data_IF_374273184969
#
_entry.id   IF_374273184969
#
_cell.length_a   1.000
_cell.length_b   1.000
_cell.length_c   1.000
_cell.angle_alpha   90.00
_cell.angle_beta   90.00
_cell.angle_gamma   90.00
#
_symmetry.space_group_name_H-M   'P 1'
#
loop_
_entity.id
_entity.type
_entity.pdbx_description
1 polymer ?
#
# COMPACT_ATOMS: atom_id res chain seq x y z
N UNK A 1 31.44 -12.91 93.06
CA UNK A 1 31.46 -12.08 92.37
C UNK A 1 31.58 -12.00 90.91
N UNK A 2 30.55 -12.47 89.88
CA UNK A 2 31.09 -12.56 88.59
C UNK A 2 29.90 -11.87 87.87
N UNK A 3 30.14 -10.44 87.31
CA UNK A 3 29.86 -9.46 86.50
C UNK A 3 29.04 -10.24 84.93
N UNK A 4 29.13 -10.78 84.73
CA UNK A 4 28.29 -10.87 83.07
C UNK A 4 27.62 -9.39 82.19
N UNK A 5 28.48 -8.91 81.54
CA UNK A 5 28.10 -7.91 80.46
C UNK A 5 26.96 -8.72 79.61
N UNK A 6 26.23 -8.24 79.32
CA UNK A 6 25.29 -8.69 77.86
C UNK A 6 25.96 -7.72 76.94
N UNK A 7 26.17 -8.74 75.33
CA UNK A 7 26.66 -7.01 74.65
C UNK A 7 25.17 -7.64 73.68
N UNK A 8 24.29 -6.94 73.43
CA UNK A 8 23.41 -6.47 73.08
C UNK A 8 23.49 -6.02 71.49
N UNK A 9 23.58 -7.07 70.28
CA UNK A 9 23.46 -6.69 68.65
C UNK A 9 22.49 -6.34 68.19
N UNK A 10 22.67 -5.08 67.97
CA UNK A 10 21.54 -4.69 67.15
C UNK A 10 21.54 -4.62 65.84
N UNK A 11 21.11 -5.40 64.60
CA UNK A 11 21.18 -6.01 63.32
C UNK A 11 19.82 -5.04 63.04
N UNK A 12 20.88 -3.46 62.17
CA UNK A 12 19.86 -2.60 61.26
C UNK A 12 19.71 -3.24 59.61
N UNK A 13 18.55 -3.95 59.55
CA UNK A 13 18.09 -4.57 58.01
C UNK A 13 17.99 -2.98 57.25
N UNK A 14 18.97 -3.09 56.54
CA UNK A 14 18.26 -1.79 55.39
C UNK A 14 17.91 -2.56 54.17
N UNK A 15 16.25 -2.15 54.65
CA UNK A 15 15.33 -2.41 53.29
C UNK A 15 16.04 -1.47 51.97
N UNK A 16 16.34 -1.98 51.29
CA UNK A 16 16.53 -0.87 49.64
C UNK A 16 15.55 -1.37 49.37
N UNK A 17 14.33 -0.33 48.80
CA UNK A 17 12.91 0.05 48.42
C UNK A 17 13.54 0.32 46.76
N UNK A 18 13.67 -1.00 45.93
CA UNK A 18 13.80 -0.44 44.30
C UNK A 18 12.52 -0.15 43.96
N UNK A 19 12.64 1.50 43.57
CA UNK A 19 11.70 2.06 43.28
C UNK A 19 11.35 1.58 41.83
N UNK A 20 10.53 0.56 41.45
CA UNK A 20 10.12 0.77 39.93
C UNK A 20 9.77 2.06 39.14
N UNK A 21 10.30 3.24 38.67
CA UNK A 21 9.73 3.87 37.94
C UNK A 21 8.77 3.49 37.18
N UNK A 22 7.67 3.59 37.22
CA UNK A 22 6.79 3.09 35.84
C UNK A 22 7.31 3.69 34.43
N UNK A 23 7.38 2.99 33.70
CA UNK A 23 7.97 2.90 32.01
C UNK A 23 6.45 4.19 31.86
N UNK A 24 6.60 5.05 31.48
CA UNK A 24 5.62 5.94 31.04
C UNK A 24 5.04 4.73 29.39
N UNK A 25 4.39 4.29 29.68
CA UNK A 25 3.63 3.54 28.07
C UNK A 25 3.70 4.87 27.13
N UNK A 26 4.66 5.47 26.56
CA UNK A 26 4.34 6.35 25.38
C UNK A 26 2.83 5.88 24.72
N UNK A 27 1.68 7.46 24.65
CA UNK A 27 0.50 6.79 24.30
C UNK A 27 0.68 7.15 23.13
N UNK A 28 0.53 5.99 22.32
CA UNK A 28 0.03 6.49 20.49
C UNK A 28 -0.28 7.65 20.61
N UNK A 29 0.15 8.29 19.30
CA UNK A 29 0.01 9.63 19.10
C UNK A 29 -1.65 9.78 18.56
N UNK A 30 -3.05 10.08 18.60
CA UNK A 30 -4.24 10.37 18.15
C UNK A 30 -4.46 10.15 16.89
N UNK A 31 -3.47 10.62 16.06
CA UNK A 31 -3.59 10.75 14.61
C UNK A 31 -2.45 10.47 14.08
N UNK A 32 -2.45 9.33 12.97
CA UNK A 32 -0.81 9.33 12.20
C UNK A 32 -0.75 10.41 11.77
N UNK A 33 0.74 10.76 11.02
CA UNK A 33 1.05 11.64 10.35
C UNK A 33 1.14 11.38 8.97
N UNK A 34 1.80 10.09 8.89
CA UNK A 34 1.53 9.04 7.67
C UNK A 34 0.75 8.41 7.40
N UNK A 35 0.48 8.03 6.02
CA UNK A 35 -0.55 6.65 5.82
C UNK A 35 0.30 6.23 4.65
N UNK A 36 0.11 4.77 5.04
CA UNK A 36 0.84 3.96 4.00
C UNK A 36 -0.20 2.71 3.21
N UNK A 37 -0.90 3.04 2.17
CA UNK A 37 -1.88 2.29 1.45
C UNK A 37 -1.44 1.40 0.63
N UNK A 38 -1.07 -0.03 0.85
CA UNK A 38 -0.69 -1.01 0.20
C UNK A 38 -1.98 -1.53 -0.81
N UNK A 39 -1.70 -2.34 -1.85
CA UNK A 39 -3.04 -2.94 -2.54
C UNK A 39 -2.36 -4.04 -3.57
N UNK A 40 -2.51 -5.17 -2.77
CA UNK A 40 -2.08 -6.19 -3.71
C UNK A 40 -3.39 -6.73 -4.81
N UNK A 41 -3.01 -6.21 -6.06
CA UNK A 41 -4.14 -6.36 -7.39
C UNK A 41 -4.34 -7.88 -7.17
N UNK A 42 -6.05 -8.04 -6.96
CA UNK A 42 -6.39 -9.20 -7.10
C UNK A 42 -6.40 -10.38 -5.92
N UNK A 43 -5.85 -9.74 -4.93
CA UNK A 43 -5.22 -10.44 -4.23
C UNK A 43 -6.51 -11.13 -2.56
N UNK A 44 -7.03 -11.80 -3.13
CA UNK A 44 -7.84 -12.97 -1.87
C UNK A 44 -7.72 -13.82 -0.95
N UNK A 45 -8.39 -14.01 -0.12
CA UNK A 45 -7.78 -14.65 0.83
C UNK A 45 -6.91 -15.94 0.26
N UNK A 46 -7.74 -16.82 -1.00
CA UNK A 46 -7.22 -17.60 -1.19
C UNK A 46 -5.22 -17.38 -1.89
N UNK A 47 -5.26 -16.45 -2.16
CA UNK A 47 -4.10 -15.81 -2.74
C UNK A 47 -3.15 -15.76 -1.33
N UNK A 48 -3.61 -14.85 -0.57
CA UNK A 48 -2.55 -15.09 0.53
C UNK A 48 -2.32 -16.01 0.92
N UNK A 49 -3.20 -17.13 1.26
CA UNK A 49 -2.66 -18.48 2.27
C UNK A 49 -1.84 -19.30 0.99
N UNK A 50 -2.39 -19.16 -0.37
CA UNK A 50 -0.98 -19.44 -1.14
C UNK A 50 -0.10 -19.26 -1.04
N UNK A 51 0.36 -17.63 -0.81
CA UNK A 51 1.88 -16.65 -0.68
C UNK A 51 2.50 -17.83 0.55
N UNK A 52 1.41 -17.54 1.77
CA UNK A 52 2.46 -18.35 3.12
C UNK A 52 2.79 -19.63 2.81
N UNK A 53 1.71 -20.43 2.10
CA UNK A 53 2.17 -21.72 2.31
C UNK A 53 3.71 -21.90 1.56
N UNK A 54 4.08 -21.41 0.45
CA UNK A 54 5.04 -21.36 -0.90
C UNK A 54 6.15 -20.63 0.25
N UNK A 55 5.55 -19.59 0.94
CA UNK A 55 6.97 -18.78 2.01
C UNK A 55 7.10 -19.63 3.23
N UNK A 56 6.77 -21.16 3.37
CA UNK A 56 7.20 -22.18 4.27
C UNK A 56 6.54 -21.86 5.38
N UNK A 57 4.94 -21.12 5.60
CA UNK A 57 3.76 -20.76 6.51
C UNK A 57 4.06 -19.47 7.06
N UNK A 58 4.71 -18.59 7.02
CA UNK A 58 4.42 -17.09 7.30
C UNK A 58 4.80 -16.42 6.23
N UNK A 59 3.96 -14.68 6.95
CA UNK A 59 4.13 -13.67 5.98
C UNK A 59 3.93 -12.55 6.68
N UNK A 60 4.60 -11.10 6.56
CA UNK A 60 4.81 -10.38 7.04
C UNK A 60 3.37 -9.74 7.36
N UNK A 61 2.08 -9.93 6.64
CA UNK A 61 0.83 -9.64 6.60
C UNK A 61 0.06 -10.40 7.94
N UNK A 62 1.01 -11.41 9.02
CA UNK A 62 0.11 -11.93 9.95
C UNK A 62 0.97 -10.73 11.65
N UNK A 63 1.82 -10.22 10.90
CA UNK A 63 1.61 -8.94 11.84
C UNK A 63 0.75 -7.87 12.63
N UNK A 64 -0.37 -7.94 11.36
CA UNK A 64 -1.32 -7.23 11.72
C UNK A 64 -2.32 -7.79 12.87
N UNK A 65 -2.52 -6.74 13.42
CA UNK A 65 -3.26 -7.24 14.75
C UNK A 65 -5.39 -6.92 14.11
N UNK A 66 -5.30 -5.52 13.87
CA UNK A 66 -6.73 -5.60 13.04
C UNK A 66 -7.23 -5.90 11.74
N UNK A 67 -7.86 -7.33 11.82
CA UNK A 67 -8.15 -7.08 10.28
C UNK A 67 -10.42 -7.07 10.35
N UNK A 68 -10.23 -6.37 9.13
CA UNK A 68 -11.67 -6.44 8.64
C UNK A 68 -11.73 -7.03 7.29
N UNK A 69 -13.04 -6.86 6.41
CA UNK A 69 -13.07 -6.93 5.27
C UNK A 69 -14.19 -6.12 4.16
N UNK A 70 -14.00 -5.82 2.61
CA UNK A 70 -14.46 -5.08 1.87
C UNK A 70 -15.22 -5.81 0.97
N UNK A 71 -16.37 -4.93 0.69
CA UNK A 71 -17.49 -5.51 -0.47
C UNK A 71 -16.55 -4.52 -1.33
N UNK A 72 -16.45 -4.86 -2.70
CA UNK A 72 -15.87 -4.80 -3.79
C UNK A 72 -16.50 -4.20 -4.78
N UNK A 73 -17.89 -4.21 -5.38
CA UNK A 73 -18.61 -3.81 -6.48
C UNK A 73 -18.66 -3.00 -6.75
N UNK A 74 -18.64 -2.73 -8.02
CA UNK A 74 -18.99 -0.86 -8.72
C UNK A 74 -20.29 -0.77 -8.82
N UNK A 75 -20.30 0.22 -9.33
CA UNK A 75 -21.90 0.94 -9.43
C UNK A 75 -22.79 0.30 -10.39
N UNK A 76 -21.87 -0.75 -11.64
CA UNK A 76 -23.26 -0.81 -12.70
C UNK A 76 -22.59 -2.17 -12.39
N UNK A 77 -21.74 -3.15 -11.93
CA UNK A 77 -21.39 -4.58 -11.64
C UNK A 77 -21.35 -5.07 -10.19
N UNK A 78 -21.76 -6.26 -10.17
CA UNK A 78 -21.34 -7.11 -8.89
C UNK A 78 -19.71 -7.43 -9.10
N UNK A 79 -19.48 -7.57 -10.52
CA UNK A 79 -17.64 -8.08 -9.87
C UNK A 79 -17.34 -6.70 -10.56
N UNK A 80 -16.43 -6.09 -9.97
CA UNK A 80 -15.82 -5.02 -10.00
C UNK A 80 -13.98 -5.12 -11.01
N UNK A 81 -13.91 -3.72 -11.69
CA UNK A 81 -12.43 -3.77 -12.15
C UNK A 81 -11.92 -2.73 -11.12
N UNK A 82 -10.08 -2.96 -11.54
CA UNK A 82 -9.23 -2.31 -10.66
C UNK A 82 -9.35 -1.06 -10.60
N UNK A 83 -10.04 -0.43 -11.76
CA UNK A 83 -10.38 1.24 -12.01
C UNK A 83 -11.52 2.01 -11.40
N UNK A 84 -12.40 0.59 -10.99
CA UNK A 84 -13.98 1.06 -10.18
C UNK A 84 -13.78 1.07 -8.95
N UNK A 85 -12.65 -0.26 -8.28
CA UNK A 85 -12.09 -0.60 -6.96
C UNK A 85 -11.02 0.44 -6.30
N UNK A 86 -10.39 0.86 -7.16
CA UNK A 86 -9.95 1.83 -6.74
C UNK A 86 -10.14 3.49 -6.53
N UNK A 87 -10.71 3.51 -7.50
CA UNK A 87 -11.46 5.13 -7.03
C UNK A 87 -12.81 4.94 -6.02
N UNK A 88 -12.95 3.83 -5.80
CA UNK A 88 -14.24 3.79 -5.06
C UNK A 88 -13.28 4.09 -3.15
N UNK A 89 -12.28 3.59 -3.12
CA UNK A 89 -11.40 3.93 -2.08
C UNK A 89 -10.55 4.96 -2.03
N UNK A 90 -9.83 5.58 -3.42
CA UNK A 90 -9.29 6.67 -3.33
C UNK A 90 -10.64 8.27 -2.64
N UNK A 91 -11.29 8.19 -3.42
CA UNK A 91 -12.59 9.41 -3.57
C UNK A 91 -14.23 8.96 -2.81
N UNK A 92 -13.81 7.39 -1.97
CA UNK A 92 -15.29 6.94 -1.14
C UNK A 92 -16.71 7.33 -2.22
N UNK A 93 -16.24 7.45 -3.05
CA UNK A 93 -17.60 7.42 -4.32
C UNK A 93 -17.59 5.49 -5.44
N UNK A 94 -18.63 4.73 -5.37
CA UNK A 94 -18.84 3.93 -6.40
C UNK A 94 -18.76 4.63 -7.62
N UNK A 95 -17.93 3.83 -8.74
CA UNK A 95 -17.80 4.36 -10.09
C UNK A 95 -18.38 3.09 -10.98
N UNK A 96 -18.37 3.59 -11.97
CA UNK A 96 -18.60 2.04 -13.27
C UNK A 96 -17.33 1.86 -13.17
N UNK A 97 -17.27 0.04 -14.20
CA UNK A 97 -16.32 -0.62 -13.99
C UNK A 97 -15.43 0.47 -15.75
N UNK A 98 -14.02 0.70 -15.68
CA UNK A 98 -12.99 1.12 -16.69
C UNK A 98 -12.76 2.67 -16.26
N UNK A 99 -14.06 3.15 -15.09
CA UNK A 99 -13.55 4.79 -15.25
C UNK A 99 -12.92 5.02 -13.87
N UNK A 100 -12.22 6.23 -13.93
CA UNK A 100 -10.76 6.49 -13.75
C UNK A 100 -10.92 7.75 -12.36
N UNK A 101 -11.44 8.27 -11.28
CA UNK A 101 -11.32 8.85 -10.53
C UNK A 101 -12.55 9.94 -10.70
N UNK A 102 -13.42 9.52 -11.50
CA UNK A 102 -14.53 10.24 -11.77
C UNK A 102 -15.86 9.24 -11.08
N UNK A 103 -17.22 10.10 -11.20
CA UNK A 103 -18.46 9.50 -10.48
C UNK A 103 -19.05 8.74 -11.86
N UNK A 104 -20.52 7.97 -11.34
CA UNK A 104 -20.77 7.26 -12.90
C UNK A 104 -21.58 8.73 -13.99
N UNK A 105 -21.59 9.87 -13.54
CA UNK A 105 -21.92 11.11 -14.44
C UNK A 105 -20.29 11.91 -15.17
N UNK A 106 -19.45 10.89 -15.13
CA UNK A 106 -18.41 11.60 -15.43
C UNK A 106 -17.55 12.99 -14.73
N UNK A 107 -18.14 12.94 -13.77
CA UNK A 107 -17.22 13.92 -12.58
C UNK A 107 -16.05 13.66 -12.23
N UNK A 108 -15.26 14.39 -12.12
CA UNK A 108 -14.04 14.54 -11.43
C UNK A 108 -14.00 14.14 -9.72
N UNK A 109 -13.95 13.65 -9.21
CA UNK A 109 -13.87 12.95 -7.79
C UNK A 109 -12.34 13.44 -7.01
N UNK A 110 -12.63 14.55 -6.08
CA UNK A 110 -11.27 14.19 -5.38
C UNK A 110 -10.83 12.59 -4.65
N UNK A 111 -9.54 12.84 -4.95
CA UNK A 111 -8.86 11.60 -4.52
C UNK A 111 -8.60 11.84 -3.16
N UNK A 112 -8.37 10.86 -1.98
CA UNK A 112 -7.42 11.14 -0.84
C UNK A 112 -5.97 12.01 -0.86
N UNK A 113 -5.22 10.83 -2.10
CA UNK A 113 -4.13 11.64 -2.21
C UNK A 113 -3.96 13.21 -2.49
N UNK A 114 -5.19 13.92 -3.75
CA UNK A 114 -5.14 15.42 -3.74
C UNK A 114 -5.34 15.53 -2.25
N UNK A 115 -6.46 15.25 -1.69
CA UNK A 115 -6.45 16.05 -0.11
C UNK A 115 -5.57 16.20 0.67
N UNK A 116 -4.67 15.18 0.74
CA UNK A 116 -3.40 15.11 1.26
C UNK A 116 -2.50 16.40 0.65
N UNK A 117 -2.64 16.57 -0.71
CA UNK A 117 -1.71 17.56 -0.79
C UNK A 117 -2.42 19.16 -0.38
N UNK A 118 -3.55 19.10 -0.72
CA UNK A 118 -4.48 20.18 -0.76
C UNK A 118 -4.27 20.90 1.17
N UNK A 119 -3.41 20.30 1.91
CA UNK A 119 -3.23 19.90 3.34
C UNK A 119 -1.63 20.12 3.43
N UNK A 120 -1.22 20.10 2.91
CA UNK A 120 0.03 20.34 2.57
C UNK A 120 1.62 18.89 2.86
N UNK A 121 0.76 17.82 3.12
CA UNK A 121 1.16 16.59 3.26
C UNK A 121 2.15 16.50 2.14
N UNK A 122 3.18 15.43 1.65
CA UNK A 122 3.78 14.77 0.81
C UNK A 122 3.06 13.53 0.26
N UNK A 123 2.93 13.40 -1.24
CA UNK A 123 2.24 12.36 -1.74
C UNK A 123 3.43 11.46 -2.89
N UNK A 124 2.73 10.25 -2.50
CA UNK A 124 3.71 9.55 -3.61
C UNK A 124 2.80 8.09 -4.11
N UNK A 125 2.96 7.54 -4.71
CA UNK A 125 2.66 6.65 -5.79
C UNK A 125 3.84 5.25 -6.47
N UNK A 126 3.44 3.81 -5.82
CA UNK A 126 4.44 2.96 -6.22
C UNK A 126 3.56 1.74 -6.91
N UNK A 127 3.86 1.00 -7.94
CA UNK A 127 3.35 0.09 -8.75
C UNK A 127 4.34 -0.90 -9.75
N UNK A 128 3.92 -1.86 -9.48
CA UNK A 128 4.63 -3.09 -10.44
C UNK A 128 4.09 -2.93 -11.87
N UNK A 129 3.27 -2.79 -11.85
CA UNK A 129 2.60 -2.24 -13.40
C UNK A 129 3.24 -1.36 -13.80
N UNK A 130 2.66 -0.36 -15.04
CA UNK A 130 2.53 1.30 -15.80
C UNK A 130 1.88 1.90 -14.49
N UNK A 131 2.77 2.88 -14.41
CA UNK A 131 2.30 4.36 -12.94
C UNK A 131 0.96 4.19 -13.55
N UNK A 132 0.61 4.32 -14.80
CA UNK A 132 -0.68 4.94 -15.42
C UNK A 132 -1.48 3.54 -15.70
N UNK A 133 -1.54 2.54 -14.80
CA UNK A 133 -2.53 1.54 -15.05
C UNK A 133 -3.47 1.94 -14.02
N UNK A 134 -4.77 0.94 -13.57
CA UNK A 134 -5.99 1.25 -13.17
C UNK A 134 -5.88 1.81 -12.05
N UNK A 135 -5.10 1.04 -11.00
CA UNK A 135 -5.30 1.40 -9.57
C UNK A 135 -4.27 2.63 -9.24
N UNK A 136 -2.98 2.79 -9.49
CA UNK A 136 -2.11 4.26 -9.22
C UNK A 136 -3.33 5.10 -9.71
N UNK A 137 -3.81 5.15 -11.15
CA UNK A 137 -4.10 5.98 -11.54
C UNK A 137 -5.48 6.84 -10.82
N UNK A 138 -5.91 5.69 -10.11
CA UNK A 138 -7.45 6.47 -9.75
C UNK A 138 -7.37 7.50 -8.55
N UNK A 139 -5.86 7.33 -8.00
CA UNK A 139 -5.57 8.59 -6.76
C UNK A 139 -4.59 9.54 -7.57
N UNK A 140 -4.75 9.98 -8.84
CA UNK A 140 -4.24 11.22 -9.57
C UNK A 140 -4.83 11.52 -10.32
N UNK A 141 -5.52 10.33 -11.33
CA UNK A 141 -6.32 10.75 -12.58
C UNK A 141 -7.97 10.97 -12.72
N UNK A 142 -8.37 11.61 -13.54
CA UNK A 142 -9.83 11.80 -13.53
C UNK A 142 -10.24 11.44 -15.10
N UNK A 143 -10.20 10.20 -15.56
CA UNK A 143 -10.47 9.59 -17.06
C UNK A 143 -11.65 8.57 -17.43
N UNK A 144 -12.45 9.08 -18.33
CA UNK A 144 -13.46 8.54 -18.11
C UNK A 144 -13.53 6.84 -18.80
N UNK A 145 -12.14 6.48 -19.35
CA UNK A 145 -11.74 5.21 -19.40
C UNK A 145 -10.38 5.01 -19.19
N UNK A 146 -10.16 3.76 -18.74
CA UNK A 146 -8.92 2.88 -18.10
C UNK A 146 -7.60 3.13 -18.80
N UNK A 147 -8.35 2.82 -19.99
CA UNK A 147 -7.09 2.64 -21.14
C UNK A 147 -6.47 3.71 -22.00
N UNK A 148 -6.80 5.22 -21.22
CA UNK A 148 -6.72 6.40 -21.67
C UNK A 148 -5.21 6.63 -21.51
N UNK A 149 -4.28 6.00 -21.15
CA UNK A 149 -2.76 5.95 -20.60
C UNK A 149 -1.65 7.26 -20.81
N UNK A 150 -2.07 8.16 -21.86
CA UNK A 150 -1.80 8.76 -22.63
C UNK A 150 -2.05 10.28 -22.04
N UNK A 151 -3.15 10.14 -21.41
CA UNK A 151 -4.03 11.50 -20.38
C UNK A 151 -4.11 11.19 -19.34
N UNK A 152 -4.14 9.63 -18.93
CA UNK A 152 -3.83 9.58 -16.93
C UNK A 152 -2.15 10.02 -17.09
N UNK A 153 -1.02 9.96 -18.01
CA UNK A 153 0.02 10.80 -18.08
C UNK A 153 -0.13 11.52 -17.70
N UNK A 154 -0.58 12.59 -18.76
CA UNK A 154 -0.97 14.58 -18.38
C UNK A 154 -1.42 14.17 -17.28
N UNK A 155 -2.23 13.85 -16.41
CA UNK A 155 -2.98 14.22 -15.02
C UNK A 155 -2.02 14.11 -14.18
N UNK A 156 -0.46 13.89 -14.21
CA UNK A 156 0.52 13.49 -13.10
C UNK A 156 1.26 15.08 -12.80
N UNK A 157 1.44 15.78 -14.53
CA UNK A 157 1.77 16.93 -14.68
C UNK A 157 0.19 18.14 -13.67
N UNK A 158 -0.81 17.73 -13.38
CA UNK A 158 -1.92 18.41 -12.83
C UNK A 158 -1.78 18.65 -11.40
N UNK A 159 -1.51 18.02 -10.75
CA UNK A 159 -0.79 17.64 -8.98
C UNK A 159 0.34 17.68 -8.88
N UNK A 160 0.48 18.01 -7.45
CA UNK A 160 1.78 18.29 -6.69
C UNK A 160 2.46 17.01 -6.30
N UNK A 161 2.21 15.75 -7.25
CA UNK A 161 2.83 14.90 -6.39
C UNK A 161 4.16 14.92 -5.93
N UNK A 162 4.84 14.03 -5.08
CA UNK A 162 6.30 14.09 -4.83
C UNK A 162 7.31 13.23 -5.64
N UNK A 163 6.41 12.04 -5.47
CA UNK A 163 7.23 10.81 -6.23
C UNK A 163 6.45 9.71 -6.44
N UNK A 164 6.59 9.22 -7.87
CA UNK A 164 5.94 8.03 -8.69
C UNK A 164 7.02 7.19 -8.94
N UNK A 165 7.08 6.18 -8.59
CA UNK A 165 7.92 4.40 -9.68
C UNK A 165 6.96 3.82 -9.30
N UNK A 166 7.01 3.51 -11.27
CA UNK A 166 6.42 2.01 -11.73
C UNK A 166 7.07 2.35 -13.14
N UNK A 167 6.10 1.26 -14.05
CA UNK A 167 6.75 1.43 -15.40
C UNK A 167 5.86 2.57 -16.16
N UNK A 168 5.78 2.12 -17.38
CA UNK A 168 4.87 2.99 -18.18
C UNK A 168 5.85 4.18 -19.20
N UNK A 169 6.76 4.00 -19.12
CA UNK A 169 7.59 5.42 -19.74
C UNK A 169 7.41 5.78 -21.35
N UNK A 170 6.97 4.66 -21.75
CA UNK A 170 6.26 5.03 -23.40
C UNK A 170 5.39 5.97 -23.56
N UNK A 171 4.15 6.02 -21.84
CA UNK A 171 2.93 7.07 -21.85
C UNK A 171 3.39 8.11 -21.91
N UNK A 172 4.65 8.46 -20.88
CA UNK A 172 5.38 10.03 -21.14
C UNK A 172 6.03 10.96 -22.44
N UNK A 173 6.41 9.21 -23.31
CA UNK A 173 7.62 9.69 -23.99
C UNK A 173 7.21 9.28 -25.68
N UNK A 174 6.24 8.85 -25.42
CA UNK A 174 6.12 7.66 -27.23
C UNK A 174 4.57 8.10 -27.28
N UNK A 175 3.99 9.43 -27.26
CA UNK A 175 2.74 9.93 -27.55
C UNK A 175 2.15 10.39 -28.82
N UNK A 176 1.13 10.20 -28.80
CA UNK A 176 0.67 10.29 -30.06
C UNK A 176 0.31 11.81 -30.62
N UNK A 177 0.29 12.73 -29.21
CA UNK A 177 0.40 14.46 -29.54
C UNK A 177 1.65 14.78 -29.56
N UNK A 178 2.77 13.98 -29.47
CA UNK A 178 4.35 14.67 -29.93
C UNK A 178 4.67 15.40 -28.86
N UNK A 179 4.02 15.01 -27.37
CA UNK A 179 4.90 15.91 -26.19
C UNK A 179 5.47 15.01 -25.42
N UNK A 180 6.22 15.31 -24.72
CA UNK A 180 7.62 14.56 -23.94
C UNK A 180 7.24 15.22 -22.95
N UNK A 181 6.33 14.04 -21.88
CA UNK A 181 5.73 14.87 -20.40
C UNK A 181 7.53 14.98 -19.86
N UNK A 182 8.14 13.93 -19.53
CA UNK A 182 9.68 13.80 -18.99
C UNK A 182 9.92 15.47 -18.47
N UNK A 183 10.31 15.47 -20.24
CA UNK A 183 10.83 16.82 -19.97
C UNK A 183 9.84 17.91 -19.30
N UNK A 184 8.66 18.48 -19.32
CA UNK A 184 7.32 19.10 -18.84
C UNK A 184 7.50 18.96 -16.98
N UNK A 185 7.92 17.33 -16.27
CA UNK A 185 8.23 16.95 -15.16
C UNK A 185 9.72 17.73 -14.97
N UNK A 186 10.79 17.52 -15.98
CA UNK A 186 12.07 18.17 -15.19
C UNK A 186 11.44 20.15 -14.94
N UNK A 187 11.15 20.64 -15.34
CA UNK A 187 10.57 21.98 -15.53
C UNK A 187 9.93 22.15 -14.46
N UNK A 188 9.48 21.09 -14.16
CA UNK A 188 8.48 21.23 -12.51
C UNK A 188 9.44 20.88 -11.34
N UNK A 189 10.94 20.57 -11.64
CA UNK A 189 11.80 20.21 -10.94
C UNK A 189 12.16 18.57 -9.98
N UNK A 190 11.13 17.51 -11.27
CA UNK A 190 11.56 16.15 -10.62
C UNK A 190 12.64 15.88 -11.56
N UNK A 191 12.96 15.18 -10.94
CA UNK A 191 14.36 13.62 -11.05
C UNK A 191 13.76 12.86 -11.69
N UNK A 192 14.38 13.23 -13.11
CA UNK A 192 13.77 11.79 -14.31
C UNK A 192 14.58 10.17 -13.99
N UNK A 193 14.10 9.61 -13.83
CA UNK A 193 15.18 8.75 -13.81
C UNK A 193 14.18 7.01 -13.93
N UNK A 194 15.27 6.18 -14.96
CA UNK A 194 14.65 4.82 -15.25
C UNK A 194 15.52 3.43 -14.88
N UNK A 195 16.36 3.77 -13.84
CA UNK A 195 16.87 2.69 -13.11
C UNK A 195 17.12 2.63 -12.01
N UNK A 196 16.49 0.92 -11.41
CA UNK A 196 16.35 1.18 -10.10
C UNK A 196 17.44 1.85 -9.00
N UNK A 197 18.27 0.91 -9.20
CA UNK A 197 19.82 1.68 -8.83
C UNK A 197 19.83 2.61 -8.73
N UNK A 198 19.61 4.24 -9.66
CA UNK A 198 19.43 5.06 -9.12
C UNK A 198 19.01 5.87 -8.49
N UNK A 199 17.75 5.10 -8.55
CA UNK A 199 16.21 5.48 -7.93
C UNK A 199 16.61 5.48 -6.72
N UNK A 200 16.87 4.09 -6.03
CA UNK A 200 16.80 3.88 -4.42
C UNK A 200 18.40 4.93 -4.02
N UNK A 201 19.02 5.63 -4.95
CA UNK A 201 19.79 6.09 -4.00
C UNK A 201 19.34 7.57 -3.61
N UNK A 202 18.05 8.46 -4.55
CA UNK A 202 17.70 9.56 -4.35
C UNK A 202 17.08 9.64 -2.65
N UNK A 203 17.16 10.30 -2.22
CA UNK A 203 16.70 10.78 -0.58
C UNK A 203 15.68 12.08 -0.52
N UNK A 204 15.76 12.62 -1.22
CA UNK A 204 14.76 14.03 -1.08
C UNK A 204 14.47 14.58 -2.88
N UNK A 205 13.92 15.88 -2.75
CA UNK A 205 13.09 16.72 -4.12
C UNK A 205 11.58 15.63 -4.81
N UNK A 206 11.47 16.05 -5.63
CA UNK A 206 10.63 15.59 -6.37
C UNK A 206 11.38 14.27 -7.37
N UNK A 207 10.59 13.22 -7.77
CA UNK A 207 10.94 11.82 -7.93
C UNK A 207 10.27 10.85 -8.97
N UNK A 208 10.44 11.22 -10.85
CA UNK A 208 9.75 10.60 -11.39
C UNK A 208 10.53 9.17 -11.37
N UNK A 209 10.33 7.74 -11.31
CA UNK A 209 11.17 6.77 -11.29
C UNK A 209 10.27 5.47 -12.70
N UNK A 210 10.92 6.16 -13.83
CA UNK A 210 10.06 5.49 -14.91
C UNK A 210 10.48 3.66 -15.33
N UNK A 211 10.56 2.89 -14.60
CA UNK A 211 11.36 1.70 -14.35
C UNK A 211 11.46 0.50 -15.86
N UNK A 212 10.11 1.01 -16.35
CA UNK A 212 10.05 0.00 -18.10
C UNK A 212 9.09 0.68 -18.84
N UNK A 213 9.46 0.33 -20.28
CA UNK A 213 8.81 0.85 -21.05
C UNK A 213 7.13 1.18 -20.95
N UNK A 214 6.85 -0.32 -20.67
CA UNK A 214 5.42 -0.96 -20.37
C UNK A 214 5.03 -1.06 -18.85
N UNK A 215 4.67 -2.06 -18.71
CA UNK A 215 4.91 -2.89 -17.68
C UNK A 215 6.06 -3.38 -17.10
N UNK A 216 6.39 -3.59 -15.45
CA UNK A 216 7.64 -4.15 -15.56
C UNK A 216 7.35 -5.75 -15.37
N UNK A 217 8.25 -6.23 -15.58
CA UNK A 217 8.13 -7.76 -15.40
C UNK A 217 7.76 -8.57 -14.65
N UNK A 218 7.35 -9.85 -14.87
CA UNK A 218 6.77 -10.38 -14.11
C UNK A 218 8.14 -10.42 -12.63
N UNK A 219 7.77 -11.21 -11.53
CA UNK A 219 8.81 -10.86 -10.13
C UNK A 219 9.74 -12.19 -11.14
N UNK A 220 9.37 -13.43 -11.47
CA UNK A 220 10.99 -14.36 -11.39
C UNK A 220 11.20 -14.09 -13.31
N UNK A 221 10.68 -13.25 -13.81
CA UNK A 221 11.45 -12.88 -15.29
C UNK A 221 12.17 -11.66 -14.95
N UNK A 222 12.69 -11.29 -13.65
CA UNK A 222 14.16 -10.15 -12.93
C UNK A 222 13.79 -9.03 -12.85
N UNK A 223 12.58 -8.51 -12.39
CA UNK A 223 11.88 -7.49 -12.07
C UNK A 223 12.48 -7.07 -10.56
N UNK A 224 13.05 -8.56 -9.95
CA UNK A 224 13.96 -8.18 -8.13
C UNK A 224 13.31 -7.15 -7.12
N UNK A 225 13.52 -7.23 -6.31
CA UNK A 225 13.51 -6.14 -5.22
C UNK A 225 12.90 -4.90 -5.60
N UNK A 226 12.09 -4.42 -6.94
CA UNK A 226 11.84 -3.39 -7.33
C UNK A 226 10.82 -2.67 -6.60
N UNK A 227 10.00 -3.38 -6.04
CA UNK A 227 8.50 -3.49 -5.67
C UNK A 227 9.31 -3.12 -4.04
N UNK A 228 10.06 -3.51 -3.13
CA UNK A 228 10.29 -3.15 -1.66
C UNK A 228 10.81 -1.66 -2.11
N UNK A 229 12.29 -1.72 -2.71
CA UNK A 229 13.08 -0.76 -3.19
C UNK A 229 12.42 0.89 -3.25
N UNK A 230 11.50 0.30 -4.43
CA UNK A 230 10.86 1.57 -4.82
C UNK A 230 9.82 2.43 -3.72
N UNK A 231 8.92 1.35 -2.93
CA UNK A 231 8.68 1.35 -1.50
C UNK A 231 9.60 2.34 -0.49
N UNK A 232 10.63 1.69 -0.13
CA UNK A 232 11.68 2.26 0.68
C UNK A 232 12.17 3.88 0.45
N UNK A 233 12.95 3.87 -1.29
CA UNK A 233 12.87 4.94 -1.93
C UNK A 233 11.81 6.16 -2.08
N UNK A 234 10.43 5.73 -1.28
CA UNK A 234 9.25 6.88 -1.20
C UNK A 234 8.96 7.09 -0.53
N UNK A 235 9.12 6.11 1.18
CA UNK A 235 9.03 6.80 2.08
C UNK A 235 10.24 7.49 2.69
N UNK A 236 11.43 7.86 2.09
CA UNK A 236 12.63 8.23 2.54
C UNK A 236 12.45 9.51 1.83
N UNK A 237 11.82 10.13 0.60
CA UNK A 237 11.52 11.10 0.19
C UNK A 237 10.66 12.03 0.79
N UNK A 238 9.42 11.23 1.30
CA UNK A 238 8.18 11.76 1.66
C UNK A 238 8.58 11.78 2.95
N UNK A 239 8.82 11.33 3.47
CA UNK A 239 9.34 11.47 5.11
C UNK A 239 10.37 12.95 5.54
N UNK A 240 10.81 13.71 4.04
CA UNK A 240 11.07 14.68 4.72
C UNK A 240 9.96 16.02 4.76
N UNK A 241 8.63 15.66 4.22
CA UNK A 241 7.91 16.84 4.79
C UNK A 241 7.20 16.30 6.47
N UNK A 242 7.40 17.35 6.74
CA UNK A 242 6.96 17.85 8.31
C UNK A 242 5.82 17.40 8.72
N UNK A 243 5.03 17.78 7.80
CA UNK A 243 3.79 17.30 8.29
C UNK A 243 3.05 15.80 7.96
N UNK A 244 3.92 15.06 7.60
CA UNK A 244 3.62 13.71 6.81
C UNK A 244 3.35 13.57 5.61
N UNK A 245 2.77 12.35 5.27
CA UNK A 245 2.96 11.87 3.70
C UNK A 245 1.43 11.05 3.47
N UNK A 246 1.05 10.83 2.77
CA UNK A 246 0.14 9.54 1.49
C UNK A 246 0.96 8.62 0.51
N UNK A 247 1.50 7.71 1.22
CA UNK A 247 2.18 6.41 0.22
C UNK A 247 0.98 5.45 -0.28
N UNK A 248 0.52 5.03 -1.32
CA UNK A 248 -0.09 4.44 -2.46
C UNK A 248 1.35 3.36 -2.58
N UNK A 249 1.12 2.06 -2.62
CA UNK A 249 1.91 0.92 -3.36
C UNK A 249 0.97 -0.04 -3.38
N UNK A 250 1.24 -0.88 -5.18
CA UNK A 250 0.78 -1.63 -6.04
C UNK A 250 1.69 -2.72 -6.09
N UNK A 251 0.93 -3.84 -5.52
CA UNK A 251 1.42 -4.94 -6.23
C UNK A 251 0.50 -5.60 -7.32
N UNK A 252 0.54 -5.51 -8.56
CA UNK A 252 -0.62 -5.05 -9.23
C UNK A 252 -0.68 -6.82 -10.24
N UNK A 253 0.58 -7.50 -10.04
CA UNK A 253 0.83 -8.65 -10.89
C UNK A 253 0.35 -9.82 -9.92
N UNK A 254 -0.31 -9.89 -8.88
CA UNK A 254 -1.14 -10.85 -8.11
C UNK A 254 -2.57 -11.21 -9.20
N UNK A 255 -3.02 -10.03 -9.96
CA UNK A 255 -4.22 -10.20 -10.37
C UNK A 255 -3.89 -11.05 -12.14
N UNK A 256 -2.64 -10.35 -12.30
CA UNK A 256 -2.15 -11.57 -13.78
C UNK A 256 -2.12 -12.71 -13.72
N UNK A 257 -1.12 -13.60 -12.55
CA UNK A 257 -1.32 -14.52 -11.94
C UNK A 257 -2.97 -15.46 -12.06
N UNK A 258 -3.65 -14.33 -11.36
CA UNK A 258 -5.27 -14.81 -11.45
C UNK A 258 -5.84 -15.51 -12.55
N UNK A 259 -5.48 -14.54 -13.43
CA UNK A 259 -6.21 -14.28 -14.97
C UNK A 259 -5.40 -15.13 -15.39
N UNK A 260 -4.42 -15.57 -15.82
CA UNK A 260 -3.43 -16.40 -16.65
C UNK A 260 -3.79 -18.33 -15.59
N UNK A 261 -4.80 -17.81 -14.20
CA UNK A 261 -5.06 -19.40 -13.85
C UNK A 261 -3.09 -19.83 -13.02
N UNK A 262 -2.37 -19.29 -13.29
CA UNK A 262 -0.86 -19.95 -12.74
C UNK A 262 -0.48 -19.69 -11.12
N UNK A 263 -0.72 -21.12 -10.67
CA UNK A 263 -0.30 -20.56 -9.10
C UNK A 263 1.01 -20.15 -8.47
N UNK A 264 1.57 -20.67 -9.66
CA UNK A 264 3.54 -19.92 -9.14
C UNK A 264 3.49 -18.23 -9.32
N UNK A 265 3.10 -17.97 -10.36
CA UNK A 265 2.87 -16.58 -10.81
C UNK A 265 2.29 -15.91 -9.48
N UNK A 266 0.89 -16.32 -9.13
CA UNK A 266 0.54 -15.81 -8.22
C UNK A 266 1.21 -15.52 -6.73
N UNK A 267 1.34 -16.93 -6.21
CA UNK A 267 2.41 -16.86 -5.02
C UNK A 267 3.86 -16.42 -5.02
N UNK A 268 4.57 -15.92 -5.84
CA UNK A 268 5.64 -15.18 -6.35
C UNK A 268 5.61 -13.51 -5.98
N UNK A 269 4.71 -13.31 -6.40
CA UNK A 269 4.02 -11.76 -6.60
C UNK A 269 3.81 -11.38 -5.34
N UNK A 270 2.96 -12.43 -4.58
CA UNK A 270 2.37 -11.89 -2.82
C UNK A 270 3.79 -11.93 -2.01
N UNK A 271 4.40 -12.92 -2.96
CA UNK A 271 5.63 -12.76 -1.44
C UNK A 271 6.39 -11.61 -1.79
N UNK A 272 6.42 -11.22 -3.08
CA UNK A 272 7.43 -10.01 -3.57
C UNK A 272 6.23 -8.84 -3.09
N UNK A 273 4.71 -8.83 -3.12
CA UNK A 273 4.13 -7.60 -2.04
C UNK A 273 4.23 -7.48 -0.80
N UNK A 274 5.33 -8.92 0.18
CA UNK A 274 5.02 -9.06 1.45
C UNK A 274 6.05 -8.72 2.03
N UNK A 275 6.69 -9.05 1.03
CA UNK A 275 8.05 -8.33 1.39
C UNK A 275 8.26 -6.33 1.18
N UNK A 276 7.43 -5.71 0.75
CA UNK A 276 7.07 -4.20 0.31
C UNK A 276 6.19 -3.97 1.61
N UNK A 277 5.41 -4.87 2.00
CA UNK A 277 4.31 -4.46 3.54
C UNK A 277 5.49 -4.94 4.72
N UNK A 278 6.33 -5.85 4.63
CA UNK A 278 7.67 -5.77 5.63
C UNK A 278 8.38 -4.89 6.27
N UNK A 279 8.65 -4.27 4.86
CA UNK A 279 9.28 -2.70 4.88
C UNK A 279 8.29 -1.33 5.46
N UNK A 280 6.89 -1.40 4.88
CA UNK A 280 6.25 -0.37 5.49
C UNK A 280 5.84 -0.73 7.18
N UNK A 281 6.01 -2.11 7.31
CA UNK A 281 6.03 -2.07 8.84
C UNK A 281 7.45 -2.18 9.46
N UNK A 282 8.66 -2.17 9.05
CA UNK A 282 9.52 -1.62 9.63
C UNK A 282 9.73 -0.02 9.73
N UNK A 283 9.43 0.39 8.92
CA UNK A 283 8.95 1.84 8.94
C UNK A 283 8.06 2.67 10.02
N UNK A 284 6.66 1.83 10.31
CA UNK A 284 5.34 2.39 10.83
C UNK A 284 6.02 2.03 12.37
N UNK A 285 6.64 0.25 12.46
CA UNK A 285 7.26 0.23 13.75
C UNK A 285 8.55 1.16 14.70
N UNK A 286 9.29 2.28 13.46
CA UNK A 286 9.94 2.52 13.96
C UNK A 286 9.85 4.45 14.15
N UNK A 287 8.92 4.97 13.72
CA UNK A 287 8.38 6.19 13.72
C UNK A 287 7.14 6.28 14.78
N UNK A 288 6.25 5.27 14.62
CA UNK A 288 5.10 5.34 15.66
C UNK A 288 3.69 6.10 14.94
N UNK A 289 4.40 7.17 13.90
CA UNK A 289 3.48 8.01 13.83
C UNK A 289 2.46 7.85 12.59
N UNK A 290 2.98 6.22 12.16
CA UNK A 290 2.70 6.20 11.06
C UNK A 290 1.52 4.59 10.70
N UNK A 291 0.15 4.65 9.93
CA UNK A 291 -0.84 4.27 9.72
C UNK A 291 -0.30 3.07 8.35
N UNK A 292 -0.59 1.69 8.54
CA UNK A 292 0.05 1.21 7.21
C UNK A 292 -1.16 0.29 7.38
N UNK A 293 -2.05 0.24 6.17
CA UNK A 293 -3.42 -0.38 5.53
C UNK A 293 -2.85 -0.99 4.78
N UNK A 294 -3.31 -2.61 4.21
CA UNK A 294 -2.84 -3.61 2.88
C UNK A 294 -4.74 -4.25 2.72
N UNK A 295 -4.59 -4.08 1.79
CA UNK A 295 -6.03 -4.42 1.10
C UNK A 295 -5.99 -5.14 -0.41
N UNK A 296 -7.22 -5.52 -1.12
CA UNK A 296 -6.88 -5.74 -2.23
C UNK A 296 -7.74 -4.72 -2.64
N UNK A 297 -8.38 -4.93 -4.28
CA UNK A 297 -9.20 -4.08 -4.96
C UNK A 297 -10.55 -5.04 -5.09
N UNK A 298 -10.07 -6.03 -5.58
CA UNK A 298 -10.67 -7.57 -5.91
C UNK A 298 -9.90 -8.94 -5.23
N UNK A 299 -10.83 -10.01 -6.67
CA UNK A 299 -10.30 -11.23 -5.82
C UNK A 299 -10.04 -11.49 -7.50
N UNK A 300 -9.44 -12.50 -7.99
CA UNK A 300 -8.89 -12.95 -9.43
C UNK A 300 -9.12 -14.33 -9.32
N UNK A 301 -9.62 -15.00 -10.30
CA UNK A 301 -9.44 -16.50 -10.57
C UNK A 301 -10.00 -17.55 -9.99
N UNK A 302 -10.72 -16.97 -9.18
CA UNK A 302 -11.67 -17.72 -8.01
C UNK A 302 -10.95 -19.18 -7.65
N UNK A 303 -9.80 -18.56 -7.25
CA UNK A 303 -8.37 -19.66 -6.54
C UNK A 303 -9.51 -20.45 -5.11
N UNK A 304 -9.40 -21.73 -5.48
CA UNK A 304 -9.52 -22.79 -4.27
C UNK A 304 -8.24 -23.08 -4.06
N UNK A 305 -7.68 -23.18 -2.79
CA UNK A 305 -6.91 -24.09 -2.56
C UNK A 305 -7.03 -26.13 -1.88
N UNK A 306 -6.28 -26.52 -3.04
CA UNK A 306 -6.82 -28.37 -3.04
C UNK A 306 -5.72 -29.05 -2.26
N UNK A 307 -4.40 -28.66 -2.43
CA UNK A 307 -3.40 -29.76 -1.24
C UNK A 307 -2.57 -28.23 -1.31
N UNK A 308 -1.66 -28.61 -0.63
CA UNK A 308 -0.20 -28.10 -0.40
C UNK A 308 0.88 -28.63 0.49
N UNK A 309 1.98 -27.90 0.93
CA UNK A 309 2.88 -28.25 1.97
C UNK A 309 3.86 -26.99 2.23
N UNK A 310 3.36 -26.59 3.66
CA UNK A 310 4.30 -25.66 4.32
C UNK A 310 5.77 -26.21 4.19
N UNK A 311 5.85 -27.63 4.76
CA UNK A 311 7.75 -27.93 4.32
C UNK A 311 8.62 -27.98 2.98
N UNK A 312 7.47 -27.91 2.30
CA UNK A 312 8.07 -27.66 0.99
C UNK A 312 7.63 -26.71 0.14
N UNK A 313 7.32 -25.66 0.58
CA UNK A 313 6.66 -24.76 -0.01
C UNK A 313 5.94 -24.76 -1.19
N UNK A 314 4.87 -25.77 -1.25
CA UNK A 314 4.57 -26.68 -2.65
C UNK A 314 3.02 -25.99 -2.39
N UNK A 315 1.89 -25.42 -3.37
CA UNK A 315 0.40 -25.02 -3.73
C UNK A 315 -0.27 -25.44 -4.89
N UNK A 316 -1.02 -26.45 -4.53
CA UNK A 316 -2.07 -26.66 -5.52
C UNK A 316 -3.27 -26.00 -5.68
N UNK A 317 -3.42 -25.29 -6.93
CA UNK A 317 -4.30 -24.29 -6.96
C UNK A 317 -5.10 -24.50 -7.82
N UNK A 318 -6.73 -24.57 -7.47
CA UNK A 318 -7.87 -24.53 -8.73
C UNK A 318 -9.04 -23.59 -8.78
N UNK A 319 -9.43 -23.05 -9.93
CA UNK A 319 -9.49 -21.90 -10.24
C UNK A 319 -11.35 -22.32 -10.93
N UNK A 320 -11.71 -21.00 -10.75
CA UNK A 320 -13.51 -21.18 -11.28
C UNK A 320 -13.34 -19.67 -12.43
N UNK A 321 -12.73 -19.83 -12.78
CA UNK A 321 -12.32 -18.22 -13.27
C UNK A 321 -11.16 -18.04 -14.11
N UNK A 322 -11.32 -17.30 -15.29
CA UNK A 322 -9.90 -16.70 -15.52
C UNK A 322 -10.31 -14.79 -15.54
N UNK A 323 -11.15 -14.70 -14.40
CA UNK A 323 -11.46 -13.25 -14.18
C UNK A 323 -11.40 -12.80 -12.80
N UNK A 324 -12.16 -11.56 -12.60
CA UNK A 324 -12.42 -11.50 -11.16
C UNK A 324 -13.56 -12.13 -10.32
N UNK A 325 -13.85 -12.34 -9.38
CA UNK A 325 -15.20 -12.63 -8.11
C UNK A 325 -15.59 -11.51 -7.46
N UNK A 326 -16.91 -11.84 -7.32
CA UNK A 326 -17.24 -10.79 -6.15
C UNK A 326 -17.12 -11.68 -4.95
N UNK A 327 -15.98 -12.03 -4.39
CA UNK A 327 -15.98 -12.09 -3.04
C UNK A 327 -15.51 -10.62 -2.48
N UNK A 328 -15.99 -10.46 -0.92
CA UNK A 328 -14.69 -9.63 -0.61
C UNK A 328 -13.45 -9.90 0.25
N UNK A 329 -12.57 -9.25 -0.12
CA UNK A 329 -11.25 -8.81 0.18
C UNK A 329 -10.83 -8.38 1.78
N UNK A 330 -9.82 -8.98 2.38
CA UNK A 330 -9.00 -8.76 3.26
C UNK A 330 -8.33 -7.36 3.69
N UNK A 331 -8.81 -6.62 4.54
CA UNK A 331 -8.17 -4.95 4.82
C UNK A 331 -7.75 -5.59 6.26
N UNK A 332 -5.85 -5.46 6.48
CA UNK A 332 -5.19 -5.39 7.71
C UNK A 332 -4.38 -4.04 7.78
N UNK A 333 -5.00 -3.65 8.68
CA UNK A 333 -4.54 -2.21 9.74
C UNK A 333 -3.51 -2.81 10.94
N UNK A 334 -2.63 -1.49 10.81
CA UNK A 334 -1.29 -1.34 12.04
C UNK A 334 -0.78 0.23 12.31
N UNK A 335 -0.66 -0.25 13.62
CA UNK A 335 -0.36 1.84 13.93
C UNK A 335 -1.44 2.96 14.47
N UNK A 336 -1.01 3.98 14.67
CA UNK A 336 -2.70 4.77 15.04
C UNK A 336 -3.46 4.76 14.43
N UNK A 337 -4.76 4.77 15.15
CA UNK A 337 -6.06 4.49 14.39
C UNK A 337 -6.44 3.73 13.72
N UNK A 338 -5.72 1.86 14.12
CA UNK A 338 -5.82 0.84 12.93
C UNK A 338 -6.78 0.09 13.32
N UNK A 339 -7.47 0.35 14.59
CA UNK A 339 -8.67 -0.66 14.74
C UNK A 339 -9.47 -0.20 14.36
N UNK A 340 -10.21 1.13 13.91
CA UNK A 340 -11.31 1.65 12.73
C UNK A 340 -11.05 0.81 11.88
N UNK A 341 -10.10 -0.02 11.51
CA UNK A 341 -10.08 -0.58 10.00
C UNK A 341 -10.79 -1.95 10.16
N UNK A 342 -11.49 -2.75 11.54
CA UNK A 342 -12.27 -3.73 11.50
C UNK A 342 -13.40 -3.78 11.54
N UNK A 343 -14.09 -5.21 11.12
CA UNK A 343 -15.55 -5.34 10.73
C UNK A 343 -15.22 -5.31 9.21
N UNK A 344 -16.93 -5.59 8.88
CA UNK A 344 -17.56 -5.45 7.48
C UNK A 344 -17.83 -4.41 6.48
N UNK A 345 -17.21 -3.90 5.62
CA UNK A 345 -17.91 -2.62 5.52
C UNK A 345 -17.50 -2.22 3.70
N UNK A 346 -18.34 -1.30 3.06
CA UNK A 346 -17.99 -0.65 1.67
C UNK A 346 -16.43 -0.34 1.58
N UNK A 347 -16.38 -0.57 0.20
CA UNK A 347 -14.72 -0.14 -0.07
C UNK A 347 -14.76 1.14 -0.08
N UNK A 348 -15.33 1.85 -0.15
CA UNK A 348 -15.71 3.44 -0.16
C UNK A 348 -15.53 3.99 1.07
N UNK A 349 -15.85 3.06 2.08
CA UNK A 349 -15.38 3.55 3.85
C UNK A 349 -14.02 3.44 4.23
N UNK A 350 -13.25 3.15 3.16
CA UNK A 350 -11.68 3.15 3.29
C UNK A 350 -10.99 5.04 2.91
N UNK A 351 -11.26 5.70 1.98
CA UNK A 351 -11.44 6.90 2.17
C UNK A 351 -12.01 7.99 3.39
N UNK A 352 -12.70 7.37 3.98
CA UNK A 352 -13.80 8.03 4.95
C UNK A 352 -12.45 8.07 6.27
N UNK A 353 -11.76 6.57 6.76
CA UNK A 353 -11.40 6.36 7.21
C UNK A 353 -10.01 6.96 7.32
N UNK A 354 -9.31 6.93 6.12
CA UNK A 354 -8.26 7.89 6.01
C UNK A 354 -7.97 9.11 6.03
N UNK A 355 -9.48 10.17 6.20
CA UNK A 355 -9.36 11.45 6.00
C UNK A 355 -9.76 11.45 7.88
N UNK A 356 -10.43 10.70 8.50
CA UNK A 356 -10.83 10.83 10.10
C UNK A 356 -9.44 10.39 10.82
N UNK A 357 -8.24 9.35 10.33
CA UNK A 357 -7.18 9.05 10.82
C UNK A 357 -6.53 10.23 10.81
N UNK A 358 -6.73 11.41 9.80
CA UNK A 358 -5.57 12.05 9.76
C UNK A 358 -6.50 13.24 10.22
N UNK A 359 -7.33 13.50 10.49
CA UNK A 359 -8.42 14.58 11.61
C UNK A 359 -8.58 15.59 10.08
N UNK A 360 -9.24 14.96 9.14
CA UNK A 360 -9.39 15.92 8.01
C UNK A 360 -10.62 15.98 8.11
N UNK A 361 -11.79 17.43 8.01
CA UNK A 361 -12.81 17.12 8.05
C UNK A 361 -13.78 17.33 6.90
N UNK A 362 -14.04 16.71 6.00
CA UNK A 362 -14.69 16.49 4.70
C UNK A 362 -15.74 18.00 4.79
N UNK A 363 -15.15 19.09 4.34
CA UNK A 363 -15.77 20.67 3.90
C UNK A 363 -16.23 20.43 2.52
#
# INVERSE_FOLDING_TARGET
>A
MNNKTKYLVIFLSVVMVFGCKPEKKETEPEHPKNIIFLIGDGMGVSQIYAGMTANHGSLAMERFKHIGFIKTYSSDNYITDSAASGTAMSSGKKTKNGMIGMDPDTIALRSVLEIAEEHGLASGLVSTSAITHATPASFIAHQPNRNLYEEIAADFLKTEIDVFIGGGRDHFIKREDGRDLTKELEEKGYNILFDMDKISGITEGKLAGLTADKHNPRYSEGRGDMLQDATVTAMKILNNNNKGFFLMVEGSQIDWGGHDNDTEYIVEEVIDFDHAVAKALEFAQNDANTLVVVTADHETGGLGLNGGSFENGTVEGGYTTGDHTGVMVPVFAFGPGSEEFTGIYENTALFDKFLQAYGFSDN
#
